data_IF_786541751310
#
_entry.id   IF_786541751310
#
_cell.length_a   1.000
_cell.length_b   1.000
_cell.length_c   1.000
_cell.angle_alpha   90.00
_cell.angle_beta   90.00
_cell.angle_gamma   90.00
#
_symmetry.space_group_name_H-M   'P 1'
#
loop_
_entity.id
_entity.type
_entity.pdbx_description
1 polymer ?
#
# COMPACT_ATOMS: atom_id res chain seq x y z
N UNK A 1 -18.26 -8.32 14.47
CA UNK A 1 -17.40 -6.88 15.12
C UNK A 1 -16.35 -6.82 14.07
N UNK A 2 -16.03 -6.47 12.58
CA UNK A 2 -15.28 -6.24 11.91
C UNK A 2 -14.30 -5.35 12.47
N UNK A 3 -12.90 -5.86 12.32
CA UNK A 3 -12.03 -5.40 13.23
C UNK A 3 -11.32 -4.77 11.88
N UNK A 4 -11.22 -3.06 11.68
CA UNK A 4 -10.66 -2.44 10.61
C UNK A 4 -8.58 -3.78 10.64
N UNK A 5 -8.87 -4.25 9.60
CA UNK A 5 -7.81 -5.35 9.67
C UNK A 5 -6.37 -3.88 9.71
N UNK A 6 -5.90 -3.32 10.55
CA UNK A 6 -4.73 -2.73 10.87
C UNK A 6 -3.41 -4.14 10.40
N UNK A 7 -2.67 -3.85 9.32
CA UNK A 7 -1.65 -4.08 9.06
C UNK A 7 -0.05 -3.56 9.49
N UNK A 8 0.59 -4.40 9.90
CA UNK A 8 2.06 -3.56 10.91
C UNK A 8 2.65 -4.23 9.80
N UNK A 9 3.37 -2.95 9.04
CA UNK A 9 4.83 -3.05 8.42
C UNK A 9 6.13 -2.71 8.48
N UNK A 10 6.92 -3.78 8.65
CA UNK A 10 8.14 -3.14 9.52
C UNK A 10 9.36 -3.18 8.23
N UNK A 11 9.60 -1.38 7.75
CA UNK A 11 10.78 -1.63 7.27
C UNK A 11 11.70 -0.36 7.94
N UNK A 12 13.12 -1.07 7.85
CA UNK A 12 14.59 -0.45 8.28
C UNK A 12 14.08 -0.40 9.29
N UNK A 13 13.85 -1.17 10.74
CA UNK A 13 13.70 -1.37 11.80
C UNK A 13 12.75 -0.21 11.86
N UNK A 14 11.61 0.27 11.57
CA UNK A 14 10.30 1.22 12.04
C UNK A 14 9.26 0.17 11.45
N UNK A 15 8.27 0.27 12.69
CA UNK A 15 7.12 -0.39 12.31
C UNK A 15 6.31 1.20 12.03
N UNK A 16 5.85 0.53 10.66
CA UNK A 16 4.51 1.38 9.71
C UNK A 16 3.33 0.73 9.99
N UNK A 17 2.06 0.94 11.12
CA UNK A 17 0.66 0.60 10.53
C UNK A 17 0.11 1.39 9.92
N UNK A 18 -0.56 0.26 8.61
CA UNK A 18 -1.53 1.00 7.90
C UNK A 18 -3.06 0.03 7.72
N UNK A 19 -4.03 0.92 7.91
CA UNK A 19 -5.68 0.61 8.31
C UNK A 19 -6.00 -0.06 6.56
N UNK A 20 -7.01 -0.59 6.92
CA UNK A 20 -7.70 -0.91 5.84
C UNK A 20 -7.22 -1.58 4.51
N UNK A 21 -6.15 -2.60 4.77
CA UNK A 21 -5.53 -2.82 3.35
C UNK A 21 -5.08 -4.96 4.38
N UNK A 22 -5.85 -5.61 3.22
CA UNK A 22 -6.05 -6.92 3.53
C UNK A 22 -4.66 -7.19 3.54
N UNK A 23 -3.95 -8.42 4.38
CA UNK A 23 -2.88 -9.11 4.60
C UNK A 23 -2.37 -9.51 2.77
N UNK A 24 -3.27 -9.73 2.18
CA UNK A 24 -2.98 -10.66 0.94
C UNK A 24 -2.79 -9.40 0.03
N UNK A 25 -3.46 -7.99 -0.18
CA UNK A 25 -3.23 -7.19 -0.89
C UNK A 25 -1.48 -7.00 -0.38
N UNK A 26 -0.93 -6.69 0.93
CA UNK A 26 -0.02 -6.46 1.54
C UNK A 26 1.17 -7.44 0.85
N UNK A 27 0.80 -8.46 0.66
CA UNK A 27 1.93 -9.76 0.66
C UNK A 27 1.97 -9.66 -0.60
N UNK A 28 1.40 -9.01 -1.66
CA UNK A 28 1.60 -8.89 -3.36
C UNK A 28 1.86 -7.89 -3.51
N UNK A 29 1.95 -7.11 -2.81
CA UNK A 29 2.53 -5.49 -3.24
C UNK A 29 3.90 -5.05 -2.76
N UNK A 30 4.38 -5.99 -1.95
CA UNK A 30 6.14 -6.44 -1.25
C UNK A 30 6.14 -7.31 -2.00
N UNK A 31 5.45 -8.59 -2.62
CA UNK A 31 6.67 -9.59 -3.46
C UNK A 31 7.08 -9.52 -4.45
N UNK A 32 6.91 -7.95 -5.13
CA UNK A 32 7.43 -7.35 -6.36
C UNK A 32 8.69 -6.47 -5.68
N UNK A 33 9.60 -6.31 -6.82
CA UNK A 33 10.37 -5.71 -6.57
C UNK A 33 10.48 -3.58 -7.18
N UNK A 34 8.93 -4.20 -8.04
CA UNK A 34 8.38 -2.05 -8.81
C UNK A 34 7.08 -2.82 -8.69
N UNK A 35 5.98 -1.67 -8.65
CA UNK A 35 4.92 -1.98 -9.51
C UNK A 35 4.11 -1.00 -9.62
N UNK A 36 3.09 -0.63 -10.70
CA UNK A 36 2.78 0.50 -10.99
C UNK A 36 1.40 0.76 -10.49
N UNK A 37 0.95 2.19 -10.64
CA UNK A 37 -0.47 2.42 -10.30
C UNK A 37 -1.59 1.02 -10.61
N UNK A 38 -1.51 1.19 -11.96
CA UNK A 38 -2.62 -0.13 -12.56
C UNK A 38 -2.39 -1.20 -11.96
N UNK A 39 -1.26 -1.75 -11.73
CA UNK A 39 -0.86 -3.12 -10.46
C UNK A 39 -2.23 -2.75 -9.39
N UNK A 40 -2.01 -1.69 -8.97
CA UNK A 40 -2.38 -1.75 -7.37
C UNK A 40 -3.99 -1.21 -7.87
N UNK A 41 -4.78 -0.84 -8.58
CA UNK A 41 -5.90 -0.75 -9.15
C UNK A 41 -6.43 -2.47 -8.92
N UNK A 42 -5.66 -3.16 -10.21
CA UNK A 42 -6.32 -4.09 -10.31
C UNK A 42 -6.65 -5.34 -8.51
N UNK A 43 -5.40 -5.25 -7.88
CA UNK A 43 -5.46 -5.82 -6.70
C UNK A 43 -6.43 -5.61 -5.74
N UNK A 44 -6.87 -3.86 -5.70
CA UNK A 44 -8.32 -3.61 -4.92
C UNK A 44 -9.62 -3.30 -6.00
N UNK A 45 -9.80 -3.97 -7.02
CA UNK A 45 -10.96 -3.35 -7.80
C UNK A 45 -11.97 -2.76 -7.36
N UNK A 46 -12.37 -3.02 -6.18
CA UNK A 46 -13.26 -2.23 -5.26
C UNK A 46 -13.22 -1.05 -4.39
N UNK A 47 -11.81 -0.32 -4.42
CA UNK A 47 -11.57 1.09 -4.21
C UNK A 47 -11.52 2.31 -4.84
N UNK A 48 -11.31 3.45 -4.47
CA UNK A 48 -12.05 4.31 -5.53
C UNK A 48 -10.18 4.80 -5.31
N UNK A 49 -9.51 5.61 -6.94
CA UNK A 49 -7.96 5.41 -6.49
C UNK A 49 -7.71 6.78 -6.30
N UNK A 50 -8.60 7.72 -6.42
CA UNK A 50 -8.36 9.38 -5.73
C UNK A 50 -8.34 9.01 -4.02
N UNK A 51 -9.95 8.67 -3.67
CA UNK A 51 -10.39 8.59 -2.12
C UNK A 51 -9.37 8.10 -1.29
N UNK A 52 -9.51 6.50 -2.30
CA UNK A 52 -8.43 5.73 -0.87
C UNK A 52 -7.20 5.57 -1.49
N UNK A 53 -6.54 4.71 -2.31
CA UNK A 53 -5.92 4.14 -2.88
C UNK A 53 -4.55 5.33 -2.77
N UNK A 54 -5.01 6.52 -3.85
CA UNK A 54 -3.37 7.77 -3.93
C UNK A 54 -3.16 7.88 -2.38
N UNK A 55 -4.15 8.34 -1.33
CA UNK A 55 -3.89 8.75 0.32
C UNK A 55 -2.86 7.47 1.04
N UNK A 56 -3.25 6.28 1.17
CA UNK A 56 -3.13 5.47 1.11
C UNK A 56 -1.24 5.03 0.76
N UNK A 57 -1.02 5.27 -0.52
CA UNK A 57 -0.14 5.05 -1.35
C UNK A 57 1.13 6.11 -0.81
N UNK A 58 0.48 7.38 -0.55
CA UNK A 58 1.33 8.72 -0.10
C UNK A 58 1.53 8.20 1.40
N UNK A 59 0.82 7.70 2.15
CA UNK A 59 1.42 7.74 3.64
C UNK A 59 2.85 6.87 3.12
N UNK A 60 2.41 5.71 2.38
CA UNK A 60 3.31 4.76 2.18
C UNK A 60 4.66 5.36 1.91
N UNK A 61 4.95 6.72 0.94
CA UNK A 61 5.88 7.02 0.25
C UNK A 61 6.42 8.07 1.63
N UNK A 62 5.37 8.87 2.69
CA UNK A 62 5.80 9.64 3.44
C UNK A 62 6.49 9.06 4.22
N UNK A 63 6.04 7.47 4.69
CA UNK A 63 6.65 6.65 5.98
C UNK A 63 8.02 6.01 5.42
N UNK A 64 8.58 6.67 4.07
CA UNK A 64 9.41 6.00 3.33
C UNK A 64 9.26 4.22 3.17
N UNK A 65 8.27 3.78 2.78
CA UNK A 65 8.37 2.05 2.60
C UNK A 65 8.11 1.63 1.56
N UNK A 66 7.89 2.61 0.29
CA UNK A 66 8.18 2.66 -1.06
C UNK A 66 8.29 3.94 -1.65
N UNK A 67 8.98 3.89 -2.85
CA UNK A 67 9.66 5.07 -3.83
C UNK A 67 8.86 5.03 -4.82
N UNK A 68 9.01 6.55 -5.43
CA UNK A 68 8.24 6.94 -6.58
C UNK A 68 9.13 7.17 -7.92
N UNK A 69 9.24 6.32 -8.53
CA UNK A 69 10.41 6.69 -9.57
C UNK A 69 9.39 7.26 -10.88
N UNK A 70 10.15 9.03 -11.21
CA UNK A 70 9.06 9.29 -12.01
C UNK A 70 9.91 8.55 -13.13
N UNK A 71 8.83 8.65 -14.02
CA UNK A 71 8.76 7.55 -15.60
C UNK A 71 9.42 8.46 -16.50
N UNK A 72 10.58 8.10 -17.04
CA UNK A 72 11.38 8.42 -18.40
C UNK A 72 10.34 8.66 -19.34
#
# INVERSE_FOLDING_TARGET
AEGEDESKIIVSGKEVSIKGLSEKFVENLFSRETFTGKDVINLLPDYDWEIDIIPMLSKLVNERVIFVEPGV
#
